data_IF_801828283257
#
_entry.id   IF_801828283257
#
_cell.length_a   1.000
_cell.length_b   1.000
_cell.length_c   1.000
_cell.angle_alpha   90.00
_cell.angle_beta   90.00
_cell.angle_gamma   90.00
#
_symmetry.space_group_name_H-M   'P 1'
#
loop_
_entity.id
_entity.type
_entity.pdbx_description
1 polymer ?
#
# COMPACT_ATOMS: atom_id res chain seq x y z
N UNK A 1 18.08 -10.09 22.47
CA UNK A 1 19.48 -10.53 21.86
C UNK A 1 18.70 -10.80 20.70
N UNK A 2 19.70 -9.72 19.44
CA UNK A 2 18.90 -9.55 18.16
C UNK A 2 19.85 -10.79 17.37
N UNK A 3 19.13 -11.91 17.04
CA UNK A 3 19.92 -13.26 16.93
C UNK A 3 20.13 -12.89 15.18
N UNK A 4 19.59 -11.87 14.42
CA UNK A 4 19.83 -11.96 13.16
C UNK A 4 21.18 -10.13 13.07
N UNK A 5 22.06 -10.22 11.86
CA UNK A 5 23.02 -9.34 11.75
C UNK A 5 22.25 -7.94 11.21
N UNK A 6 20.91 -8.03 10.63
CA UNK A 6 21.05 -7.30 9.59
C UNK A 6 19.60 -6.30 10.85
N UNK A 7 19.02 -6.77 11.24
CA UNK A 7 18.53 -6.07 12.66
C UNK A 7 19.11 -5.45 13.47
N UNK A 8 20.35 -5.76 13.69
CA UNK A 8 21.13 -5.35 14.54
C UNK A 8 21.61 -3.82 13.86
N UNK A 9 22.02 -4.14 12.75
CA UNK A 9 22.75 -2.69 12.05
C UNK A 9 21.88 -2.08 11.62
N UNK A 10 20.26 -2.65 11.17
CA UNK A 10 19.01 -1.72 11.39
C UNK A 10 18.86 -1.29 12.74
N UNK A 11 18.82 -1.43 13.56
CA UNK A 11 19.31 -0.89 14.77
C UNK A 11 20.58 0.29 15.27
N UNK A 12 21.40 0.06 14.79
CA UNK A 12 22.57 0.69 14.80
C UNK A 12 22.38 1.96 14.28
N UNK A 13 21.71 1.74 13.24
CA UNK A 13 21.68 2.61 11.95
C UNK A 13 20.82 3.37 11.94
N UNK A 14 19.56 3.18 12.21
CA UNK A 14 18.30 3.56 11.93
C UNK A 14 18.26 5.37 11.64
N UNK A 15 19.03 5.92 12.15
CA UNK A 15 18.78 7.42 12.30
C UNK A 15 19.71 7.79 10.64
N UNK A 16 20.10 6.62 10.09
CA UNK A 16 20.96 7.09 8.71
C UNK A 16 19.90 6.67 7.46
N UNK A 17 18.76 6.24 7.71
CA UNK A 17 17.78 5.70 7.08
C UNK A 17 17.16 6.80 6.28
N UNK A 18 17.32 6.82 5.11
CA UNK A 18 16.57 8.44 4.87
C UNK A 18 15.66 7.72 3.31
N UNK A 19 15.83 6.85 2.72
CA UNK A 19 15.16 6.26 1.71
C UNK A 19 15.45 4.95 2.01
N UNK A 20 14.02 4.07 2.07
CA UNK A 20 13.83 2.48 2.32
C UNK A 20 13.26 2.09 1.40
N UNK A 21 13.22 1.09 0.70
CA UNK A 21 12.81 0.05 -0.31
C UNK A 21 12.82 -1.41 0.78
N UNK A 22 11.53 -1.74 0.91
CA UNK A 22 11.27 -3.38 1.28
C UNK A 22 11.01 -4.40 0.36
N UNK A 23 11.97 -4.97 -0.47
CA UNK A 23 11.31 -6.03 -1.33
C UNK A 23 11.61 -7.76 -0.74
N UNK A 24 10.72 -8.17 -1.16
CA UNK A 24 10.24 -9.58 -0.68
C UNK A 24 11.21 -10.28 -1.69
N UNK A 25 12.05 -10.85 -2.27
CA UNK A 25 12.56 -11.58 -3.13
C UNK A 25 12.93 -13.28 -2.84
N UNK A 26 12.36 -14.08 -2.89
CA UNK A 26 11.92 -15.94 -2.63
C UNK A 26 13.12 -16.35 -3.70
N UNK A 27 14.20 -16.47 -3.30
CA UNK A 27 14.70 -17.62 -4.22
C UNK A 27 14.19 -18.73 -4.52
N UNK A 28 13.20 -19.42 -3.98
CA UNK A 28 12.83 -20.86 -4.43
C UNK A 28 11.13 -20.55 -3.82
N UNK A 29 10.18 -20.82 -4.76
CA UNK A 29 9.05 -20.72 -5.35
C UNK A 29 8.00 -21.17 -4.31
N UNK A 30 8.49 -22.06 -2.95
CA UNK A 30 7.32 -22.79 -2.11
C UNK A 30 7.11 -22.12 -0.88
N UNK A 31 7.91 -21.25 0.00
CA UNK A 31 7.51 -21.32 0.93
C UNK A 31 7.67 -19.56 1.93
N UNK A 32 6.86 -19.05 2.22
CA UNK A 32 7.18 -17.43 2.71
C UNK A 32 8.12 -18.33 4.39
N UNK A 33 9.07 -17.87 4.18
CA UNK A 33 9.50 -18.08 5.63
C UNK A 33 9.06 -16.77 7.02
N UNK A 34 8.14 -17.56 7.95
CA UNK A 34 7.84 -16.96 8.82
C UNK A 34 8.74 -16.27 9.77
N UNK A 35 10.16 -16.65 9.59
CA UNK A 35 11.15 -15.60 10.13
C UNK A 35 11.33 -14.64 9.35
N UNK A 36 11.44 -14.41 8.16
CA UNK A 36 11.03 -13.31 6.90
C UNK A 36 9.98 -12.21 7.69
N UNK A 37 8.88 -12.75 7.75
CA UNK A 37 7.94 -11.95 8.26
C UNK A 37 8.23 -11.28 9.71
N UNK A 38 8.73 -12.40 10.49
CA UNK A 38 9.18 -11.67 12.08
C UNK A 38 10.25 -10.37 11.82
N UNK A 39 11.14 -11.06 11.36
CA UNK A 39 12.52 -9.88 10.69
C UNK A 39 11.52 -8.70 10.46
N UNK A 40 10.71 -8.67 9.28
CA UNK A 40 10.02 -7.18 8.43
C UNK A 40 9.53 -6.97 9.83
N UNK A 41 8.84 -7.45 10.57
CA UNK A 41 7.80 -6.38 11.75
C UNK A 41 9.36 -5.78 12.15
N UNK A 42 10.18 -6.74 12.76
CA UNK A 42 10.97 -5.69 13.56
C UNK A 42 11.81 -4.92 13.00
N UNK A 43 11.90 -5.08 11.83
CA UNK A 43 12.83 -3.70 11.43
C UNK A 43 11.38 -2.44 10.91
N UNK A 44 10.06 -3.30 10.87
CA UNK A 44 8.82 -1.83 10.58
C UNK A 44 9.62 -1.31 12.04
N UNK A 45 8.88 -2.07 13.02
CA UNK A 45 9.63 -0.95 14.48
C UNK A 45 10.50 -0.21 14.90
N UNK A 46 11.48 -0.78 14.44
CA UNK A 46 13.02 0.28 13.88
C UNK A 46 12.95 1.75 13.58
N UNK A 47 11.99 1.40 12.22
CA UNK A 47 12.07 2.59 11.18
C UNK A 47 11.13 3.87 11.84
N UNK A 48 10.17 2.99 12.66
CA UNK A 48 9.34 4.17 13.55
C UNK A 48 9.76 5.22 14.48
N UNK A 49 11.09 4.91 14.99
CA UNK A 49 11.91 5.65 15.72
C UNK A 49 12.69 6.80 14.63
N UNK A 50 12.60 6.57 13.80
CA UNK A 50 13.52 7.52 12.34
C UNK A 50 12.51 7.89 11.73
N UNK A 51 12.56 9.66 12.23
CA UNK A 51 12.00 10.67 11.76
C UNK A 51 12.39 10.99 10.40
N UNK A 52 13.25 10.90 10.20
CA UNK A 52 14.07 11.35 8.72
C UNK A 52 13.26 10.37 6.88
N UNK A 53 13.03 9.75 7.51
CA UNK A 53 12.11 8.78 6.35
C UNK A 53 11.67 9.93 5.44
N UNK A 54 11.95 9.66 4.23
CA UNK A 54 11.64 10.57 2.78
C UNK A 54 10.91 9.52 2.05
N UNK A 55 10.64 8.72 1.01
CA UNK A 55 10.63 7.78 0.46
C UNK A 55 10.57 6.26 1.25
N UNK A 56 9.47 5.27 1.39
CA UNK A 56 9.18 4.40 1.53
C UNK A 56 8.73 3.54 0.30
N UNK A 57 9.23 2.80 0.26
CA UNK A 57 8.63 1.09 -1.38
C UNK A 57 8.38 0.18 -0.53
N UNK A 58 7.37 -0.67 -1.13
CA UNK A 58 7.24 -1.99 -0.46
C UNK A 58 6.65 -2.67 -2.09
N UNK A 59 7.47 -3.56 -1.70
CA UNK A 59 7.71 -4.46 -3.14
C UNK A 59 7.38 -5.91 -3.29
N UNK A 60 7.14 -6.68 -3.55
CA UNK A 60 6.74 -8.35 -4.20
C UNK A 60 6.34 -8.76 -2.48
N UNK A 61 5.33 -8.16 -1.85
CA UNK A 61 5.29 -8.76 -0.48
C UNK A 61 3.98 -9.10 -0.57
N UNK A 62 3.92 -10.24 -2.01
CA UNK A 62 2.75 -10.75 -2.04
C UNK A 62 2.46 -11.86 -1.26
N UNK A 63 0.93 -12.21 -1.03
CA UNK A 63 0.77 -13.18 0.00
C UNK A 63 0.78 -14.34 -0.95
N UNK A 64 1.35 -14.88 -1.02
CA UNK A 64 1.11 -16.88 -2.05
C UNK A 64 1.29 -17.29 -0.91
N UNK A 65 -0.28 -17.91 -1.02
CA UNK A 65 -1.43 -18.65 0.40
C UNK A 65 -0.27 -19.84 0.52
N UNK A 66 0.24 -19.51 1.59
CA UNK A 66 0.04 -20.79 2.60
C UNK A 66 -0.65 -20.24 4.14
N UNK A 67 -1.59 -21.11 4.66
CA UNK A 67 -2.31 -20.79 5.65
C UNK A 67 -0.81 -20.32 6.76
N UNK A 68 -0.36 -19.31 6.63
CA UNK A 68 0.63 -18.09 7.88
C UNK A 68 -0.70 -18.15 8.38
N UNK A 69 -0.79 -17.75 9.95
CA UNK A 69 -1.29 -17.45 10.87
C UNK A 69 -1.81 -16.20 10.79
N UNK A 70 -3.24 -15.91 10.47
CA UNK A 70 -4.11 -14.65 10.43
C UNK A 70 -3.51 -13.67 11.44
N UNK A 71 -2.57 -13.95 12.57
CA UNK A 71 -2.08 -13.25 13.36
C UNK A 71 -0.96 -13.02 12.52
N UNK A 72 0.14 -13.19 11.74
CA UNK A 72 1.15 -12.83 11.12
C UNK A 72 0.76 -11.53 10.79
N UNK A 73 -0.26 -11.97 9.83
CA UNK A 73 -0.66 -11.08 8.91
C UNK A 73 -0.93 -9.79 9.42
N UNK A 74 -1.75 -9.85 10.54
CA UNK A 74 -2.67 -8.38 11.23
C UNK A 74 -1.23 -7.63 12.05
N UNK A 75 -0.40 -9.00 12.56
CA UNK A 75 0.91 -8.08 13.30
C UNK A 75 1.92 -7.17 12.19
N UNK A 76 2.01 -7.92 11.04
CA UNK A 76 2.73 -6.96 9.75
C UNK A 76 1.51 -5.92 9.27
N UNK A 77 0.40 -5.65 9.16
CA UNK A 77 -0.39 -4.70 8.52
C UNK A 77 -0.69 -3.79 9.75
N UNK A 78 -0.43 -4.13 11.24
CA UNK A 78 -0.15 -3.20 12.23
C UNK A 78 1.33 -2.25 12.06
N UNK A 79 2.12 -3.35 12.14
CA UNK A 79 3.50 -2.30 12.10
C UNK A 79 3.60 -1.42 10.97
N UNK A 80 3.21 -1.77 9.70
CA UNK A 80 3.22 -0.73 8.42
C UNK A 80 2.13 0.49 9.12
N UNK A 81 1.61 0.14 9.54
CA UNK A 81 0.36 1.23 10.17
C UNK A 81 0.95 2.20 11.04
N UNK A 82 1.81 1.83 11.83
CA UNK A 82 2.38 2.56 13.07
C UNK A 82 3.71 3.20 12.92
N UNK A 83 4.50 2.62 11.52
CA UNK A 83 5.42 3.01 10.78
C UNK A 83 5.09 4.39 10.05
N UNK A 84 4.01 4.21 9.48
CA UNK A 84 3.71 5.27 8.42
C UNK A 84 2.77 6.50 9.52
N UNK A 85 2.04 6.25 10.57
CA UNK A 85 1.68 7.15 11.45
C UNK A 85 2.88 7.79 12.39
N UNK A 86 3.89 7.42 12.44
CA UNK A 86 4.93 7.70 13.43
C UNK A 86 5.87 8.85 12.31
N UNK A 87 5.68 8.50 10.41
CA UNK A 87 5.91 9.33 10.09
C UNK A 87 5.40 10.57 9.66
N UNK A 88 5.83 11.85 10.00
CA UNK A 88 5.03 12.96 9.19
C UNK A 88 5.56 13.59 8.05
N UNK A 89 7.16 13.20 7.65
CA UNK A 89 7.46 13.81 6.44
C UNK A 89 7.80 13.38 5.38
N UNK A 90 7.02 12.32 5.17
CA UNK A 90 7.27 11.37 3.90
C UNK A 90 6.85 11.86 2.81
N UNK A 91 7.27 12.32 1.72
CA UNK A 91 7.30 13.24 0.18
C UNK A 91 6.74 12.01 -0.59
N UNK A 92 7.25 10.61 -0.29
CA UNK A 92 6.54 9.58 -1.25
C UNK A 92 6.49 7.93 -0.17
N UNK A 93 4.87 7.60 -0.77
CA UNK A 93 5.04 5.84 -0.45
C UNK A 93 4.44 5.03 -1.45
N UNK A 94 4.98 4.27 -1.70
CA UNK A 94 4.74 3.57 -3.07
C UNK A 94 4.76 1.94 -2.59
N UNK A 95 3.28 1.05 -2.96
CA UNK A 95 2.59 -0.08 -2.63
C UNK A 95 2.66 -0.55 -3.72
N UNK A 96 3.57 -1.33 -4.57
CA UNK A 96 3.61 -2.67 -5.09
C UNK A 96 3.61 -3.88 -5.08
N UNK A 97 2.31 -4.75 -4.15
CA UNK A 97 2.35 -5.09 -3.74
C UNK A 97 0.79 -5.31 -3.83
N UNK A 98 -0.02 -7.04 -3.58
CA UNK A 98 -1.41 -7.40 -3.18
C UNK A 98 -1.13 -8.31 -1.54
N UNK A 99 -1.19 -7.04 -0.66
CA UNK A 99 -0.87 -7.45 0.44
C UNK A 99 -2.18 -7.74 1.55
N UNK A 100 -2.71 -6.34 1.32
CA UNK A 100 -3.85 -6.03 1.70
C UNK A 100 -4.90 -6.46 1.48
N UNK A 101 -6.15 -6.74 2.55
CA UNK A 101 -7.60 -7.07 2.29
C UNK A 101 -8.29 -5.13 1.78
N UNK A 102 -9.04 -5.53 1.35
CA UNK A 102 -9.70 -3.88 1.01
C UNK A 102 -9.95 -2.79 2.09
N UNK A 103 -11.12 -3.65 3.05
CA UNK A 103 -10.81 -2.62 4.58
C UNK A 103 -9.48 -2.18 5.16
N UNK A 104 -8.43 -3.21 4.99
CA UNK A 104 -7.49 -3.16 5.36
C UNK A 104 -6.47 -1.59 4.87
N UNK A 105 -6.67 -1.93 3.17
CA UNK A 105 -5.92 -0.85 2.59
C UNK A 105 -6.95 0.88 2.40
N UNK A 106 -8.45 0.44 2.71
CA UNK A 106 -9.10 1.62 3.26
C UNK A 106 -8.38 2.41 4.42
N UNK A 107 -8.24 1.68 5.31
CA UNK A 107 -7.77 2.14 6.65
C UNK A 107 -6.19 2.88 6.80
N UNK A 108 -5.25 1.86 5.60
CA UNK A 108 -3.83 2.40 5.53
C UNK A 108 -3.84 3.87 4.66
N UNK A 109 -4.46 3.79 3.66
CA UNK A 109 -4.85 5.16 2.96
C UNK A 109 -5.33 6.14 4.15
N UNK A 110 -6.40 6.13 4.75
CA UNK A 110 -7.27 6.82 6.11
C UNK A 110 -5.88 7.15 6.81
N UNK A 111 -5.20 6.43 7.16
CA UNK A 111 -3.86 6.79 8.06
C UNK A 111 -2.62 7.25 7.16
N UNK A 112 -2.25 7.28 6.05
CA UNK A 112 -1.50 8.15 5.32
C UNK A 112 -1.83 9.62 5.24
N UNK A 113 -3.35 9.66 4.55
CA UNK A 113 -3.88 11.19 4.52
C UNK A 113 -3.71 11.40 5.95
N UNK A 114 -4.22 11.09 7.35
CA UNK A 114 -4.02 11.49 8.57
C UNK A 114 -2.48 12.33 8.62
N UNK A 115 -1.52 11.52 8.80
CA UNK A 115 -0.19 11.73 9.39
C UNK A 115 0.75 12.60 8.39
N UNK A 116 0.37 11.96 6.81
CA UNK A 116 1.49 13.00 5.71
C UNK A 116 0.62 13.48 5.57
N UNK A 117 -0.30 14.28 5.49
CA UNK A 117 -1.36 15.24 4.63
C UNK A 117 -0.82 16.47 4.28
N UNK A 118 0.58 16.99 4.65
CA UNK A 118 1.15 18.32 4.47
C UNK A 118 2.68 18.21 3.71
N UNK A 119 2.89 16.44 4.12
CA UNK A 119 4.10 16.33 2.76
C UNK A 119 4.20 15.28 1.83
N UNK A 120 3.03 14.39 2.06
CA UNK A 120 3.39 13.64 0.39
C UNK A 120 3.05 14.11 -0.75
N UNK A 121 3.54 13.85 -1.71
CA UNK A 121 3.86 14.34 -2.96
C UNK A 121 3.39 13.07 -3.54
N UNK A 122 3.95 11.94 -3.59
CA UNK A 122 3.77 11.12 -4.71
C UNK A 122 3.27 9.61 -3.59
N UNK A 123 2.15 9.17 -4.51
CA UNK A 123 1.38 7.90 -4.11
C UNK A 123 1.22 7.30 -5.12
N UNK A 124 1.68 5.71 -4.91
CA UNK A 124 2.10 4.69 -6.19
C UNK A 124 1.05 3.61 -5.29
N UNK A 125 -0.03 3.04 -6.02
CA UNK A 125 -0.72 1.68 -5.32
C UNK A 125 -0.98 0.74 -6.06
N UNK A 126 0.14 0.35 -6.97
CA UNK A 126 0.35 -1.18 -8.04
C UNK A 126 0.00 -1.82 -6.83
N UNK A 127 -1.42 -2.91 -7.49
CA UNK A 127 -1.60 -3.92 -7.15
C UNK A 127 -2.06 -4.12 -5.93
N UNK A 128 -2.44 -2.94 -4.80
CA UNK A 128 -2.60 -2.47 -3.78
C UNK A 128 -3.15 -3.21 -2.76
N UNK A 129 -4.22 -3.59 -3.25
CA UNK A 129 -5.47 -3.97 -2.80
C UNK A 129 -5.91 -5.50 -3.69
N UNK A 130 -5.92 -6.96 -2.38
CA UNK A 130 -6.41 -8.18 -3.03
C UNK A 130 -7.80 -7.73 -3.14
N UNK A 131 -8.60 -8.50 -4.62
CA UNK A 131 -9.87 -8.12 -4.78
C UNK A 131 -10.32 -9.51 -4.40
N UNK A 132 -11.27 -9.04 -3.33
CA UNK A 132 -12.34 -10.11 -2.86
C UNK A 132 -13.50 -10.03 -3.98
N UNK A 133 -14.21 -11.56 -4.08
CA UNK A 133 -15.79 -11.62 -4.71
C UNK A 133 -16.62 -10.51 -5.21
N UNK A 134 -16.98 -10.71 -6.41
CA UNK A 134 -17.01 -10.15 -7.53
C UNK A 134 -18.05 -8.61 -7.05
N UNK A 135 -19.04 -9.04 -5.75
CA UNK A 135 -19.30 -8.10 -5.05
C UNK A 135 -18.81 -6.63 -4.15
N UNK A 136 -17.81 -7.10 -3.85
CA UNK A 136 -16.79 -6.33 -2.73
C UNK A 136 -16.00 -5.68 -3.86
N UNK A 137 -15.34 -6.04 -4.74
CA UNK A 137 -15.11 -5.90 -6.47
C UNK A 137 -16.15 -4.34 -6.60
N UNK A 138 -16.99 -4.10 -6.57
CA UNK A 138 -17.49 -3.32 -7.23
C UNK A 138 -17.91 -2.38 -5.94
N UNK A 139 -17.40 -2.59 -4.60
CA UNK A 139 -17.50 -1.65 -3.57
C UNK A 139 -16.70 -1.07 -3.42
N UNK A 140 -15.04 -1.89 -3.61
CA UNK A 140 -13.89 -1.55 -4.26
C UNK A 140 -14.02 -0.42 -5.45
N UNK A 141 -14.45 -0.28 -6.43
CA UNK A 141 -14.30 0.26 -7.54
C UNK A 141 -15.17 1.11 -7.18
N UNK A 142 -16.26 1.16 -6.75
CA UNK A 142 -16.84 2.50 -6.37
C UNK A 142 -16.42 3.64 -5.35
N UNK A 143 -15.69 3.36 -4.22
CA UNK A 143 -15.62 3.58 -2.76
C UNK A 143 -14.06 4.11 -3.45
N UNK A 144 -12.96 3.62 -3.56
CA UNK A 144 -11.84 3.91 -3.49
C UNK A 144 -10.79 5.16 -4.31
N UNK A 145 -12.13 5.21 -5.44
CA UNK A 145 -11.42 6.17 -6.56
C UNK A 145 -11.96 8.12 -5.78
N UNK A 146 -12.95 7.77 -4.82
CA UNK A 146 -13.95 8.48 -3.84
C UNK A 146 -13.24 8.66 -3.03
N UNK A 147 -12.41 7.89 -2.74
CA UNK A 147 -11.34 8.27 -0.89
C UNK A 147 -10.56 8.63 -1.60
N UNK A 148 -9.83 8.27 -2.61
CA UNK A 148 -8.69 8.74 -3.03
C UNK A 148 -9.05 10.54 -3.51
N UNK A 149 -9.49 10.46 -4.31
CA UNK A 149 -10.19 12.08 -4.69
C UNK A 149 -10.84 12.86 -3.57
N UNK A 150 -11.42 12.67 -2.82
CA UNK A 150 -11.97 12.87 -1.52
C UNK A 150 -10.60 13.39 -0.06
N UNK A 151 -9.42 12.28 -0.02
CA UNK A 151 -8.57 11.94 0.63
C UNK A 151 -7.45 12.33 0.88
N UNK A 152 -6.53 12.50 -0.28
CA UNK A 152 -5.02 13.01 -0.37
C UNK A 152 -5.33 14.36 -0.63
N UNK A 153 -4.38 14.58 -0.20
CA UNK A 153 -3.69 16.58 -0.14
C UNK A 153 -3.74 17.04 -1.45
N UNK A 154 -4.37 18.27 -1.32
CA UNK A 154 -4.12 19.10 -2.33
C UNK A 154 -2.46 19.28 -2.84
N UNK A 155 -1.62 18.69 -1.98
CA UNK A 155 -0.29 18.63 -2.39
C UNK A 155 0.24 17.50 -3.13
N UNK A 156 -0.69 16.55 -2.88
CA UNK A 156 0.22 15.44 -3.98
C UNK A 156 -0.30 15.40 -5.56
N UNK A 157 1.10 15.66 -6.21
CA UNK A 157 1.09 15.92 -7.22
C UNK A 157 1.14 14.32 -8.25
N UNK A 158 1.61 13.25 -7.67
CA UNK A 158 1.26 12.16 -8.52
C UNK A 158 0.42 11.12 -7.81
N UNK A 159 -0.45 10.77 -8.20
CA UNK A 159 -1.45 9.34 -7.82
C UNK A 159 -1.40 8.55 -8.88
N UNK A 160 -0.07 7.14 -9.30
CA UNK A 160 -0.08 6.28 -9.83
C UNK A 160 -1.08 4.68 -9.04
N UNK A 161 -1.93 4.41 -9.90
CA UNK A 161 -3.17 3.18 -9.21
C UNK A 161 -3.36 2.45 -10.60
N UNK A 162 -3.45 1.04 -10.16
CA UNK A 162 -4.36 0.15 -10.94
C UNK A 162 -5.66 0.85 -11.44
N UNK A 163 -5.49 0.88 -13.02
CA UNK A 163 -7.08 0.90 -13.88
C UNK A 163 -8.30 0.25 -12.90
N UNK A 164 -8.57 -0.86 -13.01
CA UNK A 164 -9.64 -1.68 -12.22
C UNK A 164 -10.36 -0.56 -11.27
N UNK A 165 -8.92 -0.09 -10.44
CA UNK A 165 -9.44 0.77 -8.74
C UNK A 165 -10.20 2.10 -9.53
N UNK A 166 -9.90 2.79 -10.65
CA UNK A 166 -10.48 4.07 -11.21
C UNK A 166 -11.61 4.29 -12.02
N UNK A 167 -11.57 3.57 -12.97
CA UNK A 167 -12.17 3.41 -13.99
C UNK A 167 -13.86 3.26 -13.71
N UNK A 168 -14.28 2.19 -13.12
CA UNK A 168 -15.38 2.27 -12.35
C UNK A 168 -16.65 2.58 -11.54
N UNK A 169 -15.39 3.65 -10.99
CA UNK A 169 -16.44 4.77 -10.16
C UNK A 169 -17.17 5.92 -10.61
N UNK A 170 -15.73 6.29 -11.81
CA UNK A 170 -15.88 7.72 -12.68
C UNK A 170 -16.86 7.77 -13.49
N UNK A 171 -17.33 6.16 -14.01
CA UNK A 171 -18.18 5.92 -14.62
C UNK A 171 -19.92 5.78 -13.53
N UNK A 172 -19.80 4.99 -12.68
CA UNK A 172 -20.87 5.56 -11.37
C UNK A 172 -20.85 6.53 -11.19
N UNK A 173 -20.11 7.65 -11.38
CA UNK A 173 -20.53 9.24 -10.44
C UNK A 173 -21.02 9.88 -11.97
N UNK A 174 -21.06 9.88 -13.51
CA UNK A 174 -21.39 10.05 -14.48
C UNK A 174 -22.27 9.28 -14.92
N UNK A 175 -22.76 7.98 -14.43
CA UNK A 175 -24.33 7.15 -14.74
C UNK A 175 -25.26 7.86 -13.78
N UNK A 176 -25.36 8.96 -12.95
CA UNK A 176 -26.89 9.86 -12.73
C UNK A 176 -26.94 10.84 -13.79
N UNK A 177 -26.03 10.88 -15.10
CA UNK A 177 -25.96 11.87 -16.01
C UNK A 177 -26.07 11.34 -16.87
N UNK A 178 -25.84 10.19 -17.38
CA UNK A 178 -25.49 9.57 -18.79
C UNK A 178 -26.06 8.26 -19.01
N UNK A 179 -27.47 7.56 -19.16
CA UNK A 179 -28.11 6.81 -19.02
C UNK A 179 -27.96 5.72 -20.31
N UNK A 180 -27.06 6.18 -21.54
CA UNK A 180 -26.45 5.89 -22.99
C UNK A 180 -25.05 5.25 -23.37
N UNK A 181 -24.39 4.19 -22.50
CA UNK A 181 -23.04 3.73 -23.24
C UNK A 181 -23.07 2.19 -23.09
N UNK A 182 -24.57 1.01 -23.21
CA UNK A 182 -24.02 -0.09 -22.78
C UNK A 182 -23.34 -0.87 -23.66
N UNK A 183 -22.82 -0.59 -24.60
CA UNK A 183 -22.20 -1.42 -25.22
C UNK A 183 -20.77 -1.56 -26.04
N UNK A 184 -19.76 -1.04 -25.27
CA UNK A 184 -18.30 -0.81 -25.49
C UNK A 184 -17.63 -2.23 -25.23
N UNK A 185 -16.84 -3.54 -26.05
CA UNK A 185 -16.21 -4.30 -25.39
C UNK A 185 -15.14 -3.85 -25.03
N UNK A 186 -14.64 -3.20 -23.60
CA UNK A 186 -13.44 -2.52 -22.94
C UNK A 186 -11.78 -3.45 -23.52
N UNK A 187 -11.13 -2.83 -24.18
CA UNK A 187 -9.79 -3.14 -24.23
C UNK A 187 -8.75 -3.43 -22.38
N UNK A 188 -8.81 -3.79 -22.38
CA UNK A 188 -7.48 -4.03 -20.92
C UNK A 188 -6.38 -2.38 -21.39
N UNK A 189 -7.14 -1.82 -20.82
CA UNK A 189 -5.64 -0.68 -20.74
C UNK A 189 -5.61 -1.07 -18.95
N UNK A 190 -3.88 -0.66 -18.81
CA UNK A 190 -3.77 -1.13 -17.36
C UNK A 190 -2.85 0.11 -16.50
N UNK A 191 -3.12 0.84 -16.69
CA UNK A 191 -2.18 1.89 -16.08
C UNK A 191 -2.48 3.60 -16.55
N UNK A 192 -3.01 4.52 -15.48
CA UNK A 192 -3.38 5.97 -15.70
C UNK A 192 -2.32 6.65 -14.75
N UNK A 193 -1.62 7.25 -15.21
CA UNK A 193 -1.10 8.42 -14.16
C UNK A 193 -1.78 9.73 -14.29
N UNK A 194 -2.05 10.29 -13.27
CA UNK A 194 -2.98 11.45 -12.65
C UNK A 194 -1.68 12.28 -12.53
N UNK A 195 -1.30 13.38 -13.33
CA UNK A 195 -0.53 14.71 -13.21
C UNK A 195 -0.84 16.28 -12.67
#
# INVERSE_FOLDING_TARGET
>A
MDIFPEIKYGRKNSSMFRHVEIDYISETKQHLDVTWWKRLEIFLDILTTNWQLLPVKFRNLEWHISPLDSLIRDDIFRAICSLLESQHHLKQVEFHIRLFQFCEGVELLKNIKEHNRQSLLHLVLRAFVKPMNLEQLLIVEQSLPTLVSQRFPRLLITLETDYSLIFHSMLACQSAAIDTLNNCRMRVLSMIVLT
#
